data_IF_133245210135
#
_entry.id   IF_133245210135
#
_cell.length_a   1.000
_cell.length_b   1.000
_cell.length_c   1.000
_cell.angle_alpha   90.00
_cell.angle_beta   90.00
_cell.angle_gamma   90.00
#
_symmetry.space_group_name_H-M   'P 1'
#
loop_
_entity.id
_entity.type
_entity.pdbx_description
1 polymer ?
#
# COMPACT_ATOMS: atom_id res chain seq x y z
N UNK A 1 43.23 -21.94 2.34
CA UNK A 1 42.09 -21.34 3.07
C UNK A 1 41.47 -20.11 2.76
N UNK A 2 42.14 -19.48 2.12
CA UNK A 2 41.42 -18.23 1.61
C UNK A 2 41.16 -18.09 0.57
N UNK A 3 40.40 -19.43 0.00
CA UNK A 3 39.50 -19.66 -1.54
C UNK A 3 38.19 -20.46 -0.95
N UNK A 4 37.99 -20.89 0.45
CA UNK A 4 36.99 -21.49 0.81
C UNK A 4 36.06 -20.05 1.40
N UNK A 5 36.67 -19.48 2.38
CA UNK A 5 35.90 -18.07 2.84
C UNK A 5 35.29 -16.88 1.89
N UNK A 6 35.55 -17.04 0.89
CA UNK A 6 35.40 -15.97 -0.34
C UNK A 6 33.95 -16.71 -0.49
N UNK A 7 34.12 -18.01 -1.21
CA UNK A 7 33.06 -18.44 -1.47
C UNK A 7 31.46 -18.51 -1.19
N UNK A 8 31.78 -18.57 0.74
CA UNK A 8 30.91 -18.71 1.86
C UNK A 8 30.23 -17.26 1.73
N UNK A 9 30.77 -16.26 1.68
CA UNK A 9 30.51 -15.27 1.57
C UNK A 9 29.81 -15.02 0.00
N UNK A 10 29.99 -15.77 -0.88
CA UNK A 10 29.15 -15.69 -2.23
C UNK A 10 27.73 -15.79 -1.88
N UNK A 11 27.52 -16.98 -1.35
CA UNK A 11 26.18 -17.74 -1.01
C UNK A 11 25.43 -16.86 0.08
N UNK A 12 25.54 -16.23 0.95
CA UNK A 12 24.76 -15.21 1.91
C UNK A 12 24.35 -14.14 1.24
N UNK A 13 24.68 -13.51 -0.22
CA UNK A 13 24.34 -12.79 -0.49
C UNK A 13 22.98 -12.95 -1.22
N UNK A 14 22.92 -14.11 -1.42
CA UNK A 14 21.31 -15.19 -2.40
C UNK A 14 20.72 -15.30 -1.59
N UNK A 15 20.13 -14.71 0.44
CA UNK A 15 19.54 -15.44 0.69
C UNK A 15 18.30 -14.39 1.31
N UNK A 16 18.71 -12.87 0.77
CA UNK A 16 17.54 -12.00 0.49
C UNK A 16 16.64 -12.17 -0.11
N UNK A 17 15.69 -13.13 -0.23
CA UNK A 17 14.60 -13.61 -0.77
C UNK A 17 13.73 -12.54 -0.03
N UNK A 18 12.83 -11.78 -0.54
CA UNK A 18 11.93 -10.93 -0.40
C UNK A 18 10.59 -11.87 0.61
N UNK A 19 10.61 -11.61 1.85
CA UNK A 19 9.97 -12.54 2.51
C UNK A 19 8.21 -12.23 2.26
N UNK A 20 7.90 -13.46 1.15
CA UNK A 20 6.18 -13.72 0.77
C UNK A 20 5.43 -13.81 1.59
N UNK A 21 5.24 -13.02 2.49
CA UNK A 21 4.05 -12.34 3.35
C UNK A 21 3.61 -10.78 2.49
N UNK A 22 2.41 -11.67 1.93
CA UNK A 22 1.82 -10.91 0.65
C UNK A 22 0.79 -10.04 1.42
N UNK A 23 1.22 -9.39 2.79
CA UNK A 23 0.15 -8.70 3.52
C UNK A 23 0.55 -7.28 3.59
N UNK A 24 -0.03 -6.14 2.96
CA UNK A 24 0.43 -4.92 2.97
C UNK A 24 -0.16 -3.95 3.90
N UNK A 25 0.50 -3.29 3.94
CA UNK A 25 0.70 -2.62 5.74
C UNK A 25 0.70 -0.89 5.00
N UNK A 26 1.21 -1.16 4.32
CA UNK A 26 1.66 0.47 3.08
C UNK A 26 1.71 0.65 2.00
N UNK A 27 0.97 1.45 0.98
CA UNK A 27 1.10 1.66 0.24
C UNK A 27 0.39 2.98 -0.87
N UNK A 28 1.14 3.17 -1.86
CA UNK A 28 0.70 4.54 -2.21
C UNK A 28 -0.19 4.94 -4.04
N UNK A 29 -0.84 5.54 -3.67
CA UNK A 29 -1.98 5.50 -4.88
C UNK A 29 -2.23 6.69 -4.62
N UNK A 30 -3.29 6.99 -5.69
CA UNK A 30 -3.95 8.70 -6.19
C UNK A 30 -5.39 8.25 -5.81
N UNK A 31 -5.73 9.67 -4.96
CA UNK A 31 -6.89 9.48 -4.51
C UNK A 31 -8.20 9.45 -6.05
N UNK A 32 -8.97 8.88 -5.85
CA UNK A 32 -10.13 8.76 -7.44
C UNK A 32 -10.97 8.91 -7.24
N UNK A 33 -11.59 9.09 -5.61
CA UNK A 33 -12.97 9.49 -5.47
C UNK A 33 -12.62 10.03 -4.06
N UNK A 34 -13.44 10.97 -3.07
CA UNK A 34 -13.36 11.54 -1.89
C UNK A 34 -15.32 11.08 -1.62
N UNK A 35 -15.67 10.32 -0.53
CA UNK A 35 -16.68 10.43 -0.23
C UNK A 35 -16.93 10.48 1.32
N UNK A 36 -17.63 11.16 1.85
CA UNK A 36 -17.60 11.60 3.52
C UNK A 36 -16.96 10.42 4.46
N UNK A 37 -15.83 10.39 5.33
CA UNK A 37 -15.17 8.96 5.71
C UNK A 37 -14.61 8.18 5.05
N UNK A 38 -14.03 8.37 3.84
CA UNK A 38 -13.15 7.44 3.03
C UNK A 38 -12.90 8.35 1.61
N UNK A 39 -11.20 7.57 1.40
CA UNK A 39 -11.03 7.59 0.21
C UNK A 39 -11.08 6.27 -0.66
N UNK A 40 -11.59 6.47 -2.27
CA UNK A 40 -11.33 5.60 -3.25
C UNK A 40 -10.37 5.65 -3.83
N UNK A 41 -9.48 4.29 -3.57
CA UNK A 41 -8.18 4.76 -4.72
C UNK A 41 -7.88 3.31 -5.91
N UNK A 42 -7.80 3.25 -6.77
CA UNK A 42 -7.87 2.45 -7.90
C UNK A 42 -6.73 0.88 -7.16
N UNK A 43 -6.73 -0.08 -7.11
CA UNK A 43 -6.13 -0.96 -6.46
C UNK A 43 -6.50 -2.69 -7.24
N UNK A 44 -6.68 -1.92 -8.49
CA UNK A 44 -6.90 -3.38 -9.89
C UNK A 44 -5.41 -4.63 -9.43
N UNK A 45 -4.44 -3.41 -9.41
CA UNK A 45 -3.30 -4.09 -10.02
C UNK A 45 -2.47 -4.88 -8.71
N UNK A 46 -2.77 -4.65 -7.51
CA UNK A 46 -2.97 -5.56 -6.16
C UNK A 46 -3.55 -6.94 -6.26
N UNK A 47 -5.39 -6.57 -6.59
CA UNK A 47 -6.18 -7.01 -6.63
C UNK A 47 -5.42 -8.37 -7.67
N UNK A 48 -5.21 -8.09 -8.80
CA UNK A 48 -4.81 -8.62 -9.58
C UNK A 48 -3.17 -9.64 -9.84
N UNK A 49 -2.52 -9.34 -9.16
CA UNK A 49 -1.14 -9.52 -8.47
C UNK A 49 -1.09 -10.99 -8.88
N UNK A 50 -0.12 -11.32 -9.42
CA UNK A 50 0.08 -12.58 -9.40
C UNK A 50 -0.99 -13.38 -10.19
N UNK A 51 -1.97 -13.06 -10.72
CA UNK A 51 -3.05 -13.67 -11.77
C UNK A 51 -2.58 -14.13 -12.94
N UNK A 52 -2.67 -15.08 -13.63
CA UNK A 52 -1.84 -15.28 -15.18
C UNK A 52 -3.65 -15.64 -16.37
N UNK A 53 -3.39 -15.58 -17.45
CA UNK A 53 -4.22 -16.00 -18.23
C UNK A 53 -5.23 -14.41 -18.28
N UNK A 54 -6.89 -14.93 -18.87
CA UNK A 54 -7.83 -14.03 -19.07
C UNK A 54 -8.21 -13.28 -17.58
N UNK A 55 -7.31 -12.23 -17.09
CA UNK A 55 -8.11 -11.23 -16.47
C UNK A 55 -9.10 -10.42 -16.54
N UNK A 56 -10.10 -10.60 -15.80
CA UNK A 56 -10.80 -9.36 -15.60
C UNK A 56 -10.86 -8.07 -16.25
N UNK A 57 -10.65 -7.13 -17.36
CA UNK A 57 -10.41 -6.01 -17.37
C UNK A 57 -11.37 -5.16 -16.14
N UNK A 58 -11.94 -5.34 -15.10
CA UNK A 58 -12.83 -4.77 -14.30
C UNK A 58 -11.66 -4.25 -13.10
N UNK A 59 -12.26 -2.34 -13.33
CA UNK A 59 -11.38 -1.79 -12.79
C UNK A 59 -11.83 -2.18 -10.89
N UNK A 60 -10.68 -2.37 -9.74
CA UNK A 60 -11.25 -2.23 -8.55
C UNK A 60 -11.01 -1.23 -8.30
N UNK A 61 -11.65 -1.03 -7.28
CA UNK A 61 -11.93 0.53 -5.82
C UNK A 61 -11.48 -0.12 -4.62
N UNK A 62 -10.67 0.20 -3.93
CA UNK A 62 -10.67 -0.10 -2.53
C UNK A 62 -10.21 1.39 -1.86
N UNK A 63 -11.53 0.65 -0.64
CA UNK A 63 -12.21 2.01 0.16
C UNK A 63 -11.36 1.74 1.24
N UNK A 64 -10.52 3.54 1.85
CA UNK A 64 -9.40 3.25 2.89
C UNK A 64 -10.46 4.43 3.58
N UNK A 65 -10.72 3.75 4.83
CA UNK A 65 -11.98 4.47 6.16
C UNK A 65 -10.63 5.14 6.71
N UNK A 66 -11.11 6.33 6.72
CA UNK A 66 -10.38 6.46 8.39
C UNK A 66 -11.27 6.65 9.69
N UNK A 67 -10.50 5.84 10.89
CA UNK A 67 -11.00 5.84 12.26
C UNK A 67 -10.58 6.75 13.13
N UNK A 68 -10.92 6.98 14.61
CA UNK A 68 -10.56 7.95 15.28
C UNK A 68 -9.53 8.34 15.18
N UNK A 69 -8.70 7.47 14.81
CA UNK A 69 -6.92 7.58 15.66
C UNK A 69 -6.42 7.76 13.99
N UNK A 70 -7.13 7.93 12.96
CA UNK A 70 -6.14 7.66 11.82
C UNK A 70 -5.67 9.74 11.55
N UNK A 71 -3.99 9.06 11.54
CA UNK A 71 -3.08 10.65 11.15
C UNK A 71 -2.98 10.89 10.05
N UNK A 72 -3.80 12.62 9.48
CA UNK A 72 -3.70 13.40 8.02
C UNK A 72 -2.28 14.39 8.27
N UNK A 73 -0.92 13.68 7.44
CA UNK A 73 0.14 14.42 7.90
C UNK A 73 0.80 15.07 6.20
N UNK A 74 1.84 16.00 5.83
CA UNK A 74 2.26 16.41 5.07
C UNK A 74 3.75 15.58 4.76
N UNK A 75 4.43 15.22 3.55
CA UNK A 75 5.80 14.34 3.90
C UNK A 75 6.65 15.44 4.72
N UNK A 76 6.37 16.73 5.27
CA UNK A 76 7.41 17.20 6.40
C UNK A 76 6.93 16.77 8.03
N UNK A 77 6.03 16.36 7.78
CA UNK A 77 5.23 15.44 9.20
C UNK A 77 4.43 16.45 9.88
N UNK A 78 3.93 17.62 9.08
CA UNK A 78 2.70 18.85 9.34
C UNK A 78 1.34 18.13 9.38
N UNK A 79 1.14 18.46 10.56
CA UNK A 79 -0.69 17.67 10.58
C UNK A 79 -1.66 18.74 9.66
N UNK A 80 -2.43 17.89 8.71
CA UNK A 80 -3.12 17.89 8.29
C UNK A 80 -4.78 17.99 8.48
N UNK A 81 -5.86 18.15 7.82
CA UNK A 81 -6.90 17.73 8.47
C UNK A 81 -7.39 17.18 6.87
N UNK A 82 -8.79 17.17 6.99
CA UNK A 82 -9.32 15.57 5.62
C UNK A 82 -9.55 16.99 4.56
N UNK A 83 -9.79 18.29 4.48
CA UNK A 83 -10.36 18.56 3.60
C UNK A 83 -8.92 19.64 3.13
N UNK A 84 -8.19 19.32 3.38
CA UNK A 84 -6.68 19.47 2.53
C UNK A 84 -6.44 18.55 1.41
N UNK A 85 -6.94 17.49 1.18
CA UNK A 85 -7.06 16.31 0.62
C UNK A 85 -7.77 16.42 -0.69
N UNK A 86 -7.40 16.30 -1.65
CA UNK A 86 -8.61 16.58 -2.93
C UNK A 86 -8.42 15.22 -3.80
N UNK A 87 -8.83 15.23 -5.24
CA UNK A 87 -9.45 13.75 -5.86
C UNK A 87 -7.83 14.60 -6.92
N UNK A 88 -7.30 13.20 -6.96
CA UNK A 88 -5.89 13.66 -7.97
C UNK A 88 -4.83 13.53 -7.09
N UNK A 89 -4.88 13.79 -5.87
CA UNK A 89 -4.15 13.63 -4.57
C UNK A 89 -2.91 12.64 -4.80
N UNK A 90 -1.77 12.40 -4.72
CA UNK A 90 -0.76 11.40 -4.06
C UNK A 90 -0.72 11.26 -2.38
N UNK A 91 -1.46 9.93 -2.29
CA UNK A 91 -0.98 9.76 -0.84
C UNK A 91 -0.24 8.38 -0.75
N UNK A 92 0.49 8.13 0.64
CA UNK A 92 0.60 7.14 1.27
C UNK A 92 0.06 6.54 2.12
N UNK A 93 -0.91 5.64 2.39
CA UNK A 93 -1.63 5.15 3.33
C UNK A 93 -0.41 4.03 4.07
N UNK A 94 -1.09 4.06 5.34
CA UNK A 94 -0.58 2.96 6.49
C UNK A 94 -1.76 1.67 6.59
N UNK A 95 -2.06 1.08 6.23
CA UNK A 95 -3.81 0.29 7.21
C UNK A 95 -3.11 -0.12 8.58
N UNK A 96 -4.27 0.00 9.25
CA UNK A 96 -4.35 -0.08 10.72
C UNK A 96 -3.88 -1.62 11.24
N UNK A 97 -3.88 -2.66 10.02
CA UNK A 97 -3.26 -4.20 10.01
C UNK A 97 -2.63 -4.77 8.92
N UNK A 98 -1.56 -5.06 8.80
CA UNK A 98 -1.29 -6.30 7.55
C UNK A 98 -2.50 -6.81 6.81
N UNK A 99 -2.76 -6.91 5.84
CA UNK A 99 -3.86 -6.61 4.91
C UNK A 99 -3.68 -7.54 3.26
N UNK A 100 -4.12 -8.36 3.22
CA UNK A 100 -3.91 -8.77 1.10
C UNK A 100 -5.13 -8.37 0.99
N UNK A 101 -4.86 -7.89 -0.44
CA UNK A 101 -5.82 -6.99 -1.06
C UNK A 101 -6.51 -8.15 -2.24
N UNK A 102 -7.37 -8.20 -2.22
CA UNK A 102 -8.24 -9.33 -2.97
C UNK A 102 -9.30 -9.00 -3.67
N UNK A 103 -10.52 -9.43 -4.58
CA UNK A 103 -10.97 -9.46 -5.17
C UNK A 103 -12.48 -8.98 -4.20
N UNK A 104 -12.55 -9.59 -2.91
CA UNK A 104 -13.60 -10.46 -1.96
C UNK A 104 -13.01 -9.50 -0.72
N UNK A 105 -12.28 -8.33 -1.03
CA UNK A 105 -11.27 -8.10 0.47
C UNK A 105 -10.63 -6.26 -0.53
N UNK A 106 -11.66 -5.42 -0.32
CA UNK A 106 -11.70 -3.57 -0.83
C UNK A 106 -11.38 -2.96 -0.15
N UNK A 107 -12.29 -3.60 1.10
CA UNK A 107 -11.85 -2.72 2.45
C UNK A 107 -11.29 -2.47 3.67
N UNK A 108 -10.43 -1.23 3.93
CA UNK A 108 -9.28 -1.30 4.90
C UNK A 108 -9.36 -0.06 5.54
N UNK A 109 -9.16 -0.19 7.16
CA UNK A 109 -8.84 0.84 8.18
C UNK A 109 -7.07 1.54 7.97
N UNK A 110 -7.39 3.08 7.90
CA UNK A 110 -5.92 3.26 7.63
C UNK A 110 -5.69 4.38 8.86
N UNK A 111 -4.74 4.04 9.36
CA UNK A 111 -4.05 4.70 10.89
C UNK A 111 -3.01 6.20 10.31
N UNK A 112 -2.54 6.04 9.24
CA UNK A 112 -1.94 7.31 8.73
C UNK A 112 -1.95 7.39 7.29
N UNK A 113 -2.41 9.05 6.97
CA UNK A 113 -2.31 8.99 5.18
C UNK A 113 -1.29 10.27 5.00
N UNK A 114 -0.39 10.19 4.14
CA UNK A 114 0.33 11.11 3.95
C UNK A 114 0.53 11.57 2.85
N UNK A 115 0.04 12.94 2.54
CA UNK A 115 0.19 13.72 1.08
C UNK A 115 1.57 14.03 0.78
N UNK A 116 1.24 13.53 -0.53
CA UNK A 116 2.89 13.49 -1.68
C UNK A 116 3.15 14.66 -2.34
N UNK A 117 2.25 15.20 -2.70
CA UNK A 117 2.30 16.11 -3.38
C UNK A 117 2.75 17.62 -3.35
#
# INVERSE_FOLDING_TARGET
>A
MKKISVFLIMICLILTACNSNNSITTFQKTIDIIDGGKFLVNCSDEVNRGKKGNINSIGYYCGITFINTTKFIDRKGNSLQFEDFSMGDSIRITLSKPQDISESNTQFDATEIVLLN
#
